data_IF_367413579380
#
_entry.id   IF_367413579380
#
_cell.length_a   1.000
_cell.length_b   1.000
_cell.length_c   1.000
_cell.angle_alpha   90.00
_cell.angle_beta   90.00
_cell.angle_gamma   90.00
#
_symmetry.space_group_name_H-M   'P 1'
#
loop_
_entity.id
_entity.type
_entity.pdbx_description
1 polymer ?
#
# COMPACT_ATOMS: atom_id res chain seq x y z
N UNK A 1 20.46 77.87 -70.07
CA UNK A 1 19.53 77.48 -69.16
C UNK A 1 19.54 76.34 -68.33
N UNK A 2 20.13 76.46 -67.77
CA UNK A 2 18.73 75.86 -66.33
C UNK A 2 18.50 74.55 -66.68
N UNK A 3 18.64 73.28 -66.16
CA UNK A 3 18.57 72.72 -65.12
C UNK A 3 18.80 71.58 -64.48
N UNK A 4 19.64 71.00 -63.88
CA UNK A 4 20.76 70.05 -63.03
C UNK A 4 19.61 69.49 -62.00
N UNK A 5 18.78 68.34 -62.54
CA UNK A 5 17.87 67.44 -61.22
C UNK A 5 18.74 66.51 -60.43
N UNK A 6 19.59 67.13 -59.50
CA UNK A 6 19.65 66.83 -58.39
C UNK A 6 19.70 64.90 -58.11
N UNK A 7 20.87 64.64 -57.97
CA UNK A 7 20.69 63.12 -58.06
C UNK A 7 21.02 63.39 -56.22
N UNK A 8 20.89 63.75 -55.27
CA UNK A 8 20.51 63.45 -54.05
C UNK A 8 19.34 63.18 -53.53
N UNK A 9 17.97 63.43 -54.27
CA UNK A 9 16.67 62.77 -53.79
C UNK A 9 16.78 61.27 -53.80
N UNK A 10 17.33 60.72 -54.66
CA UNK A 10 17.12 59.20 -54.61
C UNK A 10 17.72 58.27 -53.81
N UNK A 11 19.59 59.41 -53.02
CA UNK A 11 19.71 58.49 -51.68
C UNK A 11 19.38 58.50 -50.46
N UNK A 12 18.44 59.43 -50.44
CA UNK A 12 17.88 60.00 -48.98
C UNK A 12 16.50 58.19 -48.57
N UNK A 13 16.17 58.17 -50.07
CA UNK A 13 15.06 57.34 -49.56
C UNK A 13 15.80 55.54 -49.82
N UNK A 14 17.22 55.15 -49.91
CA UNK A 14 17.39 54.35 -49.52
C UNK A 14 17.81 54.12 -48.28
N UNK A 15 18.33 55.36 -47.86
CA UNK A 15 18.59 55.29 -46.60
C UNK A 15 17.23 55.17 -45.34
N UNK A 16 16.21 55.98 -45.60
CA UNK A 16 14.83 55.50 -44.99
C UNK A 16 14.48 54.22 -45.21
N UNK A 17 14.82 53.57 -46.57
CA UNK A 17 14.25 52.45 -46.04
C UNK A 17 14.96 51.16 -45.74
N UNK A 18 16.21 51.34 -45.66
CA UNK A 18 17.57 50.51 -45.10
C UNK A 18 17.36 50.97 -43.30
N UNK A 19 16.83 51.74 -42.66
CA UNK A 19 16.60 52.51 -41.52
C UNK A 19 15.28 51.70 -41.10
N UNK A 20 14.18 51.21 -41.58
CA UNK A 20 12.89 50.57 -41.18
C UNK A 20 12.80 49.00 -41.61
N UNK A 21 13.79 48.47 -42.22
CA UNK A 21 14.44 46.90 -42.43
C UNK A 21 15.19 46.65 -41.00
N UNK A 22 15.96 47.55 -40.24
CA UNK A 22 17.03 47.42 -39.37
C UNK A 22 15.95 47.36 -37.68
N UNK A 23 14.78 47.80 -38.10
CA UNK A 23 14.27 47.50 -36.80
C UNK A 23 13.24 47.35 -36.45
N UNK A 24 13.40 46.00 -37.27
CA UNK A 24 12.53 44.69 -36.97
C UNK A 24 12.91 43.21 -36.36
N UNK A 25 13.92 43.48 -36.14
CA UNK A 25 14.64 42.36 -35.34
C UNK A 25 14.62 42.51 -34.25
N UNK A 26 13.68 42.57 -32.95
CA UNK A 26 14.12 42.05 -31.68
C UNK A 26 13.84 40.95 -31.60
N UNK A 27 15.45 40.23 -31.11
CA UNK A 27 15.93 39.29 -30.95
C UNK A 27 14.73 38.56 -30.09
N UNK A 28 13.68 37.28 -30.43
CA UNK A 28 12.92 36.80 -29.96
C UNK A 28 13.39 36.26 -29.02
N UNK A 29 14.25 36.34 -27.53
CA UNK A 29 14.83 35.86 -26.46
C UNK A 29 14.35 34.65 -26.34
N UNK A 30 15.06 33.23 -26.59
CA UNK A 30 14.39 32.14 -27.00
C UNK A 30 14.44 31.81 -25.35
N UNK A 31 13.22 31.91 -25.24
CA UNK A 31 12.69 31.91 -23.76
C UNK A 31 13.47 30.23 -23.38
N UNK A 32 14.49 30.21 -22.73
CA UNK A 32 14.93 29.09 -22.04
C UNK A 32 13.83 28.35 -21.29
N UNK A 33 12.83 27.65 -21.37
CA UNK A 33 11.68 27.53 -20.52
C UNK A 33 12.47 26.73 -18.95
N UNK A 34 12.53 27.79 -18.01
CA UNK A 34 12.95 27.16 -16.83
C UNK A 34 12.61 25.72 -16.52
N UNK A 35 13.91 25.03 -16.01
CA UNK A 35 13.83 23.41 -16.02
C UNK A 35 12.78 23.62 -14.78
N UNK A 36 12.15 22.57 -15.14
CA UNK A 36 10.90 21.63 -14.63
C UNK A 36 11.14 21.59 -12.96
N UNK A 37 10.71 22.44 -11.62
CA UNK A 37 10.74 21.49 -10.40
C UNK A 37 9.99 20.53 -10.30
N UNK A 38 10.43 19.53 -11.10
CA UNK A 38 9.80 17.66 -10.69
C UNK A 38 8.83 17.92 -9.33
N UNK A 39 9.96 18.33 -8.19
CA UNK A 39 9.26 17.65 -6.80
C UNK A 39 8.19 18.77 -6.47
N UNK A 40 8.14 19.86 -7.03
CA UNK A 40 6.90 20.97 -7.21
C UNK A 40 6.11 20.67 -7.67
N UNK A 41 5.90 19.47 -9.02
CA UNK A 41 5.14 18.97 -9.83
C UNK A 41 4.34 18.17 -9.28
N UNK A 42 5.31 17.40 -8.27
CA UNK A 42 4.60 15.87 -7.99
C UNK A 42 3.96 16.03 -6.68
N UNK A 43 4.48 16.76 -5.92
CA UNK A 43 3.93 16.85 -4.10
C UNK A 43 2.57 18.01 -4.06
N UNK A 44 2.29 18.80 -5.71
CA UNK A 44 0.96 19.41 -5.55
C UNK A 44 0.04 18.25 -5.51
N UNK A 45 0.35 17.29 -5.76
CA UNK A 45 -0.75 15.98 -5.84
C UNK A 45 -0.56 15.40 -4.39
N UNK A 46 0.13 15.43 -3.30
CA UNK A 46 -0.62 14.67 -1.94
C UNK A 46 -1.94 14.54 -2.02
N UNK A 47 -2.30 13.28 -2.01
CA UNK A 47 -3.28 13.13 -1.47
C UNK A 47 -3.33 12.91 0.00
N UNK A 48 -4.79 13.58 0.23
CA UNK A 48 -5.08 13.90 1.70
C UNK A 48 -6.05 13.90 2.20
N UNK A 49 -6.61 13.17 3.09
CA UNK A 49 -7.52 12.46 3.63
C UNK A 49 -7.85 13.20 5.40
N UNK A 50 -8.97 13.62 5.40
CA UNK A 50 -9.13 14.43 6.56
C UNK A 50 -9.98 13.82 7.63
N UNK A 51 -10.98 12.44 7.10
CA UNK A 51 -11.75 11.94 7.53
C UNK A 51 -11.99 10.75 6.84
N UNK A 52 -12.36 9.76 8.06
CA UNK A 52 -12.88 8.17 7.44
C UNK A 52 -13.51 7.88 6.17
N UNK A 53 -12.90 7.20 5.23
CA UNK A 53 -13.97 6.78 3.90
C UNK A 53 -13.27 5.43 3.62
N UNK A 54 -14.20 4.65 3.57
CA UNK A 54 -14.02 3.46 3.39
C UNK A 54 -13.60 3.09 1.71
N UNK A 55 -13.77 4.21 0.55
CA UNK A 55 -13.30 4.80 -0.61
C UNK A 55 -11.87 5.45 -0.99
N UNK A 56 -11.10 5.57 0.85
CA UNK A 56 -9.82 6.43 0.90
C UNK A 56 -8.96 6.07 1.57
N UNK A 57 -8.46 4.61 1.02
CA UNK A 57 -6.83 4.09 1.09
C UNK A 57 -6.09 4.70 0.50
N UNK A 58 -4.64 4.22 1.30
CA UNK A 58 -3.51 4.47 0.37
C UNK A 58 -2.67 3.71 0.39
N UNK A 59 -2.04 3.73 -0.17
CA UNK A 59 -0.75 2.43 -0.76
C UNK A 59 0.63 2.86 -0.74
N UNK A 60 1.66 2.01 0.29
CA UNK A 60 2.95 2.27 -0.61
C UNK A 60 3.70 0.73 -0.69
N UNK A 61 4.39 1.24 -1.94
CA UNK A 61 4.59 0.03 -2.62
C UNK A 61 6.38 0.24 -4.10
N UNK A 62 7.23 -0.90 -3.75
CA UNK A 62 8.25 -0.25 -4.68
C UNK A 62 7.84 -1.54 -6.16
N UNK A 63 6.90 -1.91 -6.15
CA UNK A 63 6.25 -2.02 -7.58
C UNK A 63 6.31 -3.92 -7.54
N UNK A 64 6.69 -4.57 -6.84
CA UNK A 64 6.33 -6.33 -6.29
C UNK A 64 5.69 -6.23 -4.74
N UNK A 65 6.04 -5.38 -3.88
CA UNK A 65 5.03 -5.54 -3.08
C UNK A 65 4.35 -4.28 -2.73
N UNK A 66 3.43 -4.32 -2.32
CA UNK A 66 2.14 -3.15 -2.29
C UNK A 66 1.50 -3.78 -0.20
N UNK A 67 1.67 -2.37 0.08
CA UNK A 67 0.72 -1.99 1.69
C UNK A 67 0.12 -1.23 1.54
N UNK A 68 -1.31 -1.49 1.44
CA UNK A 68 -2.27 -0.69 1.31
C UNK A 68 -3.17 -0.73 2.95
N UNK A 69 -3.47 0.83 3.26
CA UNK A 69 -3.90 1.07 4.49
C UNK A 69 -4.89 2.12 5.01
N UNK A 70 -5.22 2.43 6.02
CA UNK A 70 -6.78 2.58 6.21
C UNK A 70 -5.81 4.33 7.07
N UNK A 71 -6.50 5.39 7.37
CA UNK A 71 -6.22 6.88 7.88
C UNK A 71 -5.18 6.27 9.24
N UNK A 72 -5.15 5.42 9.84
CA UNK A 72 -4.24 5.05 11.04
C UNK A 72 -2.68 5.04 10.53
N UNK A 73 -2.45 4.67 9.60
CA UNK A 73 -0.94 4.18 8.51
C UNK A 73 -0.72 3.38 8.61
N UNK A 74 -1.73 2.25 8.93
CA UNK A 74 -2.00 0.01 9.06
C UNK A 74 -3.15 0.21 8.96
N UNK A 75 -3.13 -1.11 8.96
CA UNK A 75 -4.25 -1.96 8.37
C UNK A 75 -5.16 -2.48 9.81
N UNK A 76 -5.43 -1.44 10.70
CA UNK A 76 -6.15 -1.18 11.47
C UNK A 76 -7.27 -1.98 11.54
N UNK A 77 -8.32 -1.29 10.51
CA UNK A 77 -9.88 -1.48 10.14
C UNK A 77 -10.17 -1.96 9.09
N UNK A 78 -9.81 -3.11 8.98
CA UNK A 78 -9.78 -4.05 7.51
C UNK A 78 -11.49 -4.09 7.15
N UNK A 79 -11.75 -4.32 8.19
CA UNK A 79 -13.61 -5.04 8.32
C UNK A 79 -14.33 -3.57 7.63
N UNK A 80 -13.82 -1.90 8.25
CA UNK A 80 -14.20 -0.76 7.64
C UNK A 80 -14.78 -0.83 5.85
N UNK A 81 -13.34 -1.14 5.51
CA UNK A 81 -12.96 -0.94 4.71
C UNK A 81 -13.37 -2.22 2.76
N UNK A 82 -14.02 -3.02 3.64
CA UNK A 82 -14.60 -4.40 2.89
C UNK A 82 -15.05 -4.14 1.70
N UNK A 83 -16.26 -3.31 1.84
CA UNK A 83 -17.13 -2.73 0.89
C UNK A 83 -16.67 -1.85 0.23
N UNK A 84 -15.50 -1.17 0.39
CA UNK A 84 -14.95 0.10 -0.14
C UNK A 84 -13.78 -0.48 -1.05
N UNK A 85 -12.85 0.40 -1.05
CA UNK A 85 -11.07 -0.40 -1.51
C UNK A 85 -10.56 -0.85 -0.56
N UNK A 86 -10.71 -2.20 -0.28
CA UNK A 86 -10.15 -2.94 0.94
C UNK A 86 -8.68 -2.87 0.79
N UNK A 87 -8.17 -2.80 2.08
CA UNK A 87 -7.17 -3.04 2.78
C UNK A 87 -5.75 -4.36 2.58
N UNK A 88 -4.98 -4.40 2.26
CA UNK A 88 -3.93 -5.77 1.90
C UNK A 88 -2.34 -5.51 1.60
N UNK A 89 -2.12 -6.55 1.89
CA UNK A 89 -0.78 -6.93 2.12
C UNK A 89 -0.52 -8.10 0.99
N UNK A 90 0.00 -7.30 -0.21
CA UNK A 90 0.70 -8.26 -1.17
C UNK A 90 1.97 -8.60 -1.87
N UNK A 91 1.94 -9.16 -2.87
CA UNK A 91 3.52 -9.43 -3.80
C UNK A 91 3.39 -9.92 -4.73
N UNK A 92 4.41 -9.40 -5.88
CA UNK A 92 4.40 -10.43 -7.20
C UNK A 92 4.29 -12.11 -6.83
N UNK A 93 5.00 -12.72 -6.07
CA UNK A 93 5.04 -13.89 -5.43
C UNK A 93 3.81 -14.48 -4.81
N UNK A 94 3.61 -13.85 -3.94
CA UNK A 94 2.41 -14.26 -3.25
C UNK A 94 0.81 -15.06 -3.53
N UNK A 95 0.82 -16.14 -4.02
CA UNK A 95 -0.33 -17.14 -4.86
C UNK A 95 0.23 -18.20 -4.03
N UNK A 96 -1.81 -18.47 -3.89
CA UNK A 96 -1.87 -19.73 -3.31
C UNK A 96 -3.20 -20.50 -4.25
N UNK A 97 -2.76 -21.85 -4.33
CA UNK A 97 -4.20 -22.49 -5.10
C UNK A 97 -4.44 -23.48 -4.17
N UNK A 98 -5.77 -23.73 -3.58
CA UNK A 98 -6.91 -24.82 -3.53
C UNK A 98 -6.46 -26.23 -3.96
N UNK A 99 -6.11 -27.38 -2.96
CA UNK A 99 -5.81 -28.58 -3.43
C UNK A 99 -6.95 -29.35 -4.75
N UNK A 100 -6.37 -29.39 -6.12
CA UNK A 100 -7.66 -30.23 -6.79
C UNK A 100 -7.58 -31.82 -6.24
N UNK A 101 -8.69 -31.74 -5.30
CA UNK A 101 -9.24 -33.22 -5.00
C UNK A 101 -10.19 -33.81 -5.44
N UNK A 102 -10.56 -33.44 -6.55
CA UNK A 102 -11.31 -33.93 -7.41
C UNK A 102 -10.89 -34.47 -8.96
N UNK A 103 -9.58 -34.40 -8.85
CA UNK A 103 -8.77 -33.95 -10.20
C UNK A 103 -9.35 -33.08 -11.47
N UNK A 104 -9.46 -32.47 -11.74
CA UNK A 104 -10.26 -30.94 -12.49
C UNK A 104 -9.12 -31.06 -13.42
N UNK A 105 -9.80 -30.93 -14.91
CA UNK A 105 -8.69 -30.94 -15.73
C UNK A 105 -9.24 -29.31 -16.56
N UNK A 106 -8.21 -28.63 -17.62
CA UNK A 106 -8.15 -28.03 -18.15
C UNK A 106 -9.27 -27.89 -18.92
N UNK A 107 -9.37 -29.13 -20.34
CA UNK A 107 -10.20 -29.41 -21.06
C UNK A 107 -12.09 -29.01 -20.39
N UNK A 108 -12.17 -29.72 -19.30
CA UNK A 108 -13.59 -29.13 -18.69
C UNK A 108 -14.36 -28.00 -18.56
N UNK A 109 -12.76 -27.07 -19.30
CA UNK A 109 -13.24 -25.37 -18.75
C UNK A 109 -13.46 -24.86 -20.54
N UNK A 110 -13.03 -26.01 -21.62
CA UNK A 110 -13.11 -25.91 -22.91
C UNK A 110 -14.76 -25.69 -23.40
N UNK A 111 -15.48 -24.77 -24.60
CA UNK A 111 -16.25 -24.79 -25.37
C UNK A 111 -16.19 -24.82 -26.86
N UNK A 112 -16.64 -25.47 -27.78
CA UNK A 112 -16.16 -25.30 -29.28
C UNK A 112 -18.02 -24.48 -29.78
N UNK A 113 -16.75 -23.15 -30.25
CA UNK A 113 -17.63 -22.63 -30.93
C UNK A 113 -17.13 -22.36 -32.67
N UNK A 114 -18.34 -22.39 -33.09
CA UNK A 114 -17.93 -22.27 -34.87
C UNK A 114 -18.04 -20.47 -35.45
N UNK A 115 -16.34 -20.26 -35.54
CA UNK A 115 -16.19 -19.32 -35.91
C UNK A 115 -15.37 -18.81 -37.38
N UNK A 116 -15.82 -18.22 -38.14
CA UNK A 116 -15.27 -18.22 -39.49
C UNK A 116 -15.39 -19.75 -40.26
N UNK A 117 -16.29 -20.18 -39.60
CA UNK A 117 -15.85 -21.87 -40.49
C UNK A 117 -14.89 -22.54 -39.85
N UNK A 118 -14.46 -22.43 -38.83
CA UNK A 118 -13.60 -23.22 -38.04
C UNK A 118 -13.99 -23.36 -36.54
N UNK A 119 -13.78 -24.49 -36.08
CA UNK A 119 -14.11 -24.73 -34.77
C UNK A 119 -12.55 -24.41 -33.70
N UNK A 120 -13.21 -23.38 -33.28
CA UNK A 120 -12.31 -23.04 -32.18
C UNK A 120 -12.89 -23.22 -30.94
N UNK A 121 -11.55 -23.71 -29.49
CA UNK A 121 -12.22 -23.96 -28.55
C UNK A 121 -11.88 -22.81 -27.16
N UNK A 122 -12.60 -22.74 -26.49
CA UNK A 122 -12.13 -21.13 -25.50
C UNK A 122 -12.15 -21.91 -24.10
N UNK A 123 -11.26 -21.35 -23.26
CA UNK A 123 -11.88 -21.85 -21.97
C UNK A 123 -13.42 -21.15 -21.73
N UNK A 124 -14.61 -20.93 -20.98
CA UNK A 124 -15.65 -20.42 -20.59
C UNK A 124 -16.11 -20.42 -19.21
N UNK A 125 -16.57 -19.30 -18.69
CA UNK A 125 -17.25 -19.22 -17.52
C UNK A 125 -18.52 -19.91 -17.70
N UNK A 126 -18.90 -21.24 -17.42
CA UNK A 126 -20.38 -22.13 -17.69
C UNK A 126 -20.91 -21.35 -16.06
N UNK A 127 -22.66 -21.22 -17.01
CA UNK A 127 -23.44 -21.05 -15.72
C UNK A 127 -24.39 -22.05 -15.44
N UNK A 128 -24.53 -23.50 -16.66
CA UNK A 128 -25.40 -24.77 -16.49
C UNK A 128 -24.40 -25.37 -15.22
N UNK A 129 -25.04 -26.28 -14.87
CA UNK A 129 -24.37 -27.59 -13.85
C UNK A 129 -23.50 -28.14 -14.38
N UNK A 130 -23.05 -28.55 -15.72
CA UNK A 130 -22.04 -29.11 -16.02
C UNK A 130 -20.59 -28.78 -16.39
N UNK A 131 -19.84 -29.53 -15.34
CA UNK A 131 -18.44 -29.24 -15.59
C UNK A 131 -18.40 -27.54 -14.72
N UNK A 132 -19.23 -27.23 -13.70
CA UNK A 132 -19.90 -25.83 -13.06
C UNK A 132 -18.30 -25.97 -12.28
N UNK A 133 -18.06 -27.16 -11.33
CA UNK A 133 -17.19 -27.04 -10.16
C UNK A 133 -16.05 -26.63 -10.98
N UNK A 134 -15.52 -27.78 -12.16
CA UNK A 134 -14.34 -27.61 -12.89
C UNK A 134 -13.77 -26.22 -13.14
N UNK A 135 -14.93 -25.44 -13.84
CA UNK A 135 -14.50 -24.31 -14.62
C UNK A 135 -14.43 -23.18 -12.91
N UNK A 136 -15.17 -23.16 -11.50
CA UNK A 136 -15.04 -22.68 -10.59
C UNK A 136 -13.61 -22.97 -10.10
N UNK A 137 -12.89 -23.73 -9.88
CA UNK A 137 -12.00 -24.32 -9.69
C UNK A 137 -10.66 -23.93 -9.91
N UNK A 138 -11.08 -24.19 -11.48
CA UNK A 138 -9.78 -23.80 -12.06
C UNK A 138 -9.80 -22.00 -12.32
N UNK A 139 -10.76 -20.93 -12.27
CA UNK A 139 -11.08 -19.85 -12.05
C UNK A 139 -10.42 -19.34 -10.80
N UNK A 140 -10.53 -19.76 -9.90
CA UNK A 140 -10.43 -19.81 -8.53
C UNK A 140 -8.63 -20.17 -7.92
N UNK A 141 -7.88 -20.86 -9.08
CA UNK A 141 -6.23 -21.44 -9.25
C UNK A 141 -5.49 -21.04 -10.25
N UNK A 142 -4.47 -20.50 -10.21
CA UNK A 142 -3.38 -19.84 -8.54
C UNK A 142 -4.25 -18.17 -8.61
N UNK A 143 -5.10 -18.17 -7.51
CA UNK A 143 -5.03 -16.20 -6.94
C UNK A 143 -4.02 -15.82 -5.99
N UNK A 144 -4.13 -14.26 -6.48
CA UNK A 144 -2.91 -13.64 -5.34
C UNK A 144 -3.47 -13.86 -3.61
N UNK A 145 -2.73 -14.15 -2.85
CA UNK A 145 -2.56 -14.22 -1.58
C UNK A 145 -2.68 -12.84 -1.04
N UNK A 146 -3.39 -12.66 0.56
CA UNK A 146 -3.32 -11.95 1.58
C UNK A 146 -2.22 -12.21 2.48
N UNK A 147 -1.18 -11.42 2.20
CA UNK A 147 0.10 -11.82 3.17
C UNK A 147 -0.13 -12.24 4.88
N UNK A 148 -1.38 -10.85 5.04
CA UNK A 148 -1.51 -10.87 6.56
C UNK A 148 -2.35 -9.22 6.87
N UNK A 149 -2.62 -9.32 7.53
CA UNK A 149 -3.48 -7.37 8.09
C UNK A 149 -2.16 -7.49 9.51
N UNK A 150 -1.09 -6.26 8.96
CA UNK A 150 -0.62 -5.43 10.22
C UNK A 150 -1.33 -4.16 10.64
N UNK A 151 -1.79 -4.38 11.85
CA UNK A 151 -2.76 -3.11 12.18
C UNK A 151 -2.45 -2.67 13.39
N UNK A 152 -2.81 -1.48 13.84
CA UNK A 152 -3.22 -1.34 15.47
C UNK A 152 -4.30 -2.17 16.32
N UNK A 153 -4.04 -2.63 17.19
CA UNK A 153 -5.23 -2.88 18.52
C UNK A 153 -5.19 -1.64 19.47
N UNK A 154 -6.01 -0.70 18.82
CA UNK A 154 -6.71 0.38 19.66
C UNK A 154 -7.42 0.13 21.08
N UNK A 155 -7.03 0.50 22.14
CA UNK A 155 -7.89 0.44 22.98
C UNK A 155 -8.59 1.61 23.80
N UNK A 156 -9.42 1.81 24.28
CA UNK A 156 -10.03 2.88 25.13
C UNK A 156 -10.39 2.55 26.58
N UNK A 157 -10.22 4.20 27.12
CA UNK A 157 -9.89 3.83 28.61
C UNK A 157 -10.74 2.53 29.10
N UNK A 158 -11.67 2.25 29.06
CA UNK A 158 -12.35 1.12 29.41
C UNK A 158 -12.03 -0.20 28.78
N UNK A 159 -10.62 -0.06 28.12
CA UNK A 159 -9.77 -0.77 28.07
C UNK A 159 -10.71 -2.21 26.47
N UNK A 160 -12.01 -1.72 26.31
CA UNK A 160 -12.47 -1.76 24.70
C UNK A 160 -11.50 -1.68 23.77
N UNK A 161 -11.87 -3.03 22.83
CA UNK A 161 -11.61 -2.08 21.69
C UNK A 161 -11.86 -0.91 20.57
N UNK A 162 -11.13 0.10 20.31
CA UNK A 162 -11.94 0.99 19.71
C UNK A 162 -12.25 0.93 18.43
N UNK A 163 -13.08 1.56 17.81
CA UNK A 163 -13.90 1.27 16.29
C UNK A 163 -12.92 2.44 15.72
N UNK A 164 -13.41 2.86 14.56
CA UNK A 164 -12.91 3.64 13.48
C UNK A 164 -13.61 4.79 13.74
N UNK A 165 -15.31 4.73 14.61
CA UNK A 165 -15.98 6.12 14.51
C UNK A 165 -15.52 6.78 16.06
N UNK A 166 -14.31 6.36 16.89
CA UNK A 166 -13.76 6.34 18.40
C UNK A 166 -12.66 7.59 17.82
N UNK A 167 -12.26 7.28 16.53
CA UNK A 167 -11.45 8.21 15.94
C UNK A 167 -11.82 9.65 16.15
N UNK A 168 -10.82 11.08 16.31
CA UNK A 168 -10.68 11.76 16.24
C UNK A 168 -9.46 12.66 15.37
N UNK A 169 -9.67 14.21 14.76
CA UNK A 169 -8.65 14.44 14.55
C UNK A 169 -7.74 14.08 13.00
N UNK A 170 -8.61 13.18 12.31
CA UNK A 170 -7.95 12.63 11.35
C UNK A 170 -7.33 13.34 10.38
N UNK A 171 -5.90 13.17 10.19
CA UNK A 171 -5.19 13.65 8.84
C UNK A 171 -4.14 12.74 8.30
N UNK A 172 -4.29 12.27 7.39
CA UNK A 172 -3.42 11.38 6.27
C UNK A 172 -2.90 11.96 5.00
N UNK A 173 -1.37 11.93 4.94
CA UNK A 173 -1.00 12.60 4.08
C UNK A 173 0.01 11.44 3.07
N UNK A 174 -0.44 11.02 2.13
CA UNK A 174 0.86 10.13 0.96
C UNK A 174 1.28 11.47 0.29
N UNK A 175 2.95 11.26 0.13
CA UNK A 175 3.75 12.13 -1.03
C UNK A 175 4.10 11.39 -1.57
N UNK A 176 3.56 11.62 -2.62
CA UNK A 176 4.25 10.84 -4.03
C UNK A 176 5.50 10.78 -4.45
N UNK A 177 6.43 12.40 -3.91
CA UNK A 177 7.71 12.11 -4.25
C UNK A 177 8.34 11.51 -3.50
N UNK A 178 8.43 11.38 -1.55
CA UNK A 178 9.03 11.04 -1.39
C UNK A 178 8.69 9.30 -0.89
N UNK A 179 7.86 8.79 -1.16
CA UNK A 179 6.58 7.73 -0.71
C UNK A 179 6.17 7.21 0.44
N UNK A 180 6.20 8.26 1.35
CA UNK A 180 5.95 8.15 2.53
C UNK A 180 4.27 8.06 2.94
N UNK A 181 3.82 7.64 3.82
CA UNK A 181 2.77 8.28 4.44
C UNK A 181 2.35 8.90 5.52
N UNK A 182 1.97 9.73 6.05
CA UNK A 182 2.12 10.51 7.01
C UNK A 182 0.69 10.32 7.81
N UNK A 183 0.20 9.65 9.00
CA UNK A 183 -0.75 9.62 9.43
C UNK A 183 -0.85 10.37 10.77
N UNK A 184 -1.93 10.99 11.33
CA UNK A 184 -2.13 11.23 12.15
C UNK A 184 -3.83 11.34 12.84
N UNK A 185 -4.04 10.76 14.51
CA UNK A 185 -5.36 11.02 14.90
C UNK A 185 -5.22 11.21 16.14
N UNK A 186 -6.64 11.19 16.85
CA UNK A 186 -6.22 11.15 18.22
C UNK A 186 -7.38 9.81 18.76
N UNK A 187 -7.30 9.20 19.73
CA UNK A 187 -8.44 8.11 20.56
C UNK A 187 -8.30 9.28 22.01
N UNK A 188 -9.67 9.32 22.31
CA UNK A 188 -10.15 9.58 23.61
C UNK A 188 -9.42 11.02 24.05
N UNK A 189 -8.82 11.47 23.53
CA UNK A 189 -8.04 13.21 23.44
C UNK A 189 -6.35 13.14 23.17
N UNK A 190 -5.87 11.62 22.67
CA UNK A 190 -4.43 11.81 22.76
C UNK A 190 -4.26 11.28 21.88
N UNK A 191 -3.40 11.86 21.53
CA UNK A 191 -2.56 12.41 19.77
C UNK A 191 -2.36 10.87 19.67
N UNK A 192 -1.70 10.27 18.50
CA UNK A 192 -1.00 9.18 17.69
C UNK A 192 -0.72 10.03 16.02
N UNK A 193 0.71 9.67 15.87
CA UNK A 193 1.94 10.09 14.70
C UNK A 193 2.01 8.93 14.16
N UNK A 194 2.12 8.50 13.15
CA UNK A 194 2.29 7.19 12.04
C UNK A 194 3.23 7.74 10.99
N UNK A 195 4.36 7.20 10.87
CA UNK A 195 4.68 7.60 9.61
C UNK A 195 5.31 6.04 8.80
N UNK A 196 4.38 5.59 7.94
CA UNK A 196 4.76 4.54 6.90
C UNK A 196 5.36 4.18 5.55
N UNK A 197 6.14 3.87 5.52
CA UNK A 197 7.12 3.60 4.46
C UNK A 197 7.25 2.03 4.21
N UNK A 198 7.82 2.22 2.84
CA UNK A 198 8.20 0.86 2.57
C UNK A 198 9.58 0.65 1.52
N UNK A 199 10.18 -0.15 1.72
CA UNK A 199 11.76 -0.41 1.46
C UNK A 199 11.78 -0.64 -0.56
N UNK A 200 12.22 0.20 -1.25
CA UNK A 200 12.40 0.27 -2.71
C UNK A 200 12.47 -0.79 -3.10
N UNK A 201 13.98 -1.75 -2.78
CA UNK A 201 14.38 -3.11 -2.68
C UNK A 201 13.74 -4.59 -2.11
N UNK A 202 13.09 -4.08 -1.45
CA UNK A 202 12.95 -5.01 -0.17
C UNK A 202 11.13 -5.25 -0.14
N UNK A 203 10.37 -6.45 0.40
CA UNK A 203 8.85 -6.48 0.88
C UNK A 203 9.52 -6.22 2.35
N UNK A 204 9.27 -5.06 2.15
CA UNK A 204 9.40 -4.97 4.00
C UNK A 204 8.82 -3.01 4.46
N UNK A 205 8.06 -3.44 4.61
CA UNK A 205 6.83 -2.28 5.15
C UNK A 205 7.58 -1.82 6.57
N UNK A 206 8.03 -0.28 7.39
CA UNK A 206 8.54 0.21 8.28
C UNK A 206 6.97 0.99 8.65
N UNK A 207 7.01 1.52 9.82
CA UNK A 207 6.26 1.91 10.58
C UNK A 207 6.75 2.95 11.74
N UNK A 208 6.97 4.39 12.00
CA UNK A 208 7.29 4.56 13.46
C UNK A 208 5.95 5.02 13.81
N UNK A 209 5.22 5.20 15.26
CA UNK A 209 5.03 5.26 16.19
C UNK A 209 5.18 6.34 17.05
N UNK A 210 4.54 7.37 17.44
CA UNK A 210 4.53 8.29 18.48
C UNK A 210 3.26 8.34 19.23
N UNK A 211 3.19 8.34 20.11
CA UNK A 211 1.77 8.66 20.93
C UNK A 211 2.26 8.28 22.47
N UNK A 212 1.60 8.59 23.16
CA UNK A 212 1.48 8.64 24.80
C UNK A 212 1.27 7.29 25.02
N UNK A 213 -0.03 7.02 24.40
CA UNK A 213 -1.05 5.82 24.24
C UNK A 213 -0.06 3.94 24.13
N UNK A 214 1.31 4.62 23.90
CA UNK A 214 1.82 3.59 23.82
C UNK A 214 2.70 3.12 25.21
N UNK A 215 2.75 3.88 26.38
CA UNK A 215 3.34 3.60 27.28
C UNK A 215 2.08 3.20 28.19
N UNK A 216 0.85 3.92 27.97
CA UNK A 216 -0.60 2.66 28.90
C UNK A 216 -0.76 1.74 27.87
N UNK A 217 -0.14 1.19 26.98
CA UNK A 217 0.00 -0.05 26.35
C UNK A 217 -1.58 -0.22 25.85
N UNK A 218 -2.16 1.33 25.40
CA UNK A 218 -3.49 1.32 24.35
C UNK A 218 -3.38 1.27 23.21
N UNK A 219 -1.91 1.35 22.74
CA UNK A 219 -1.86 0.96 21.17
C UNK A 219 -0.75 0.15 21.26
N UNK A 220 -1.02 -1.17 20.69
CA UNK A 220 -0.60 -2.24 20.44
C UNK A 220 -0.68 -2.70 18.78
N UNK A 221 0.55 -3.71 18.23
CA UNK A 221 0.83 -3.88 17.22
C UNK A 221 0.33 -5.17 16.53
N UNK A 222 -1.01 -5.62 15.90
CA UNK A 222 -1.02 -7.09 15.76
C UNK A 222 -0.89 -7.21 14.31
N UNK A 223 -0.67 -8.87 14.01
CA UNK A 223 -0.78 -9.18 12.75
C UNK A 223 -1.48 -10.43 12.88
N UNK A 224 -2.63 -10.18 11.83
CA UNK A 224 -3.55 -11.32 11.56
C UNK A 224 -3.73 -12.15 10.06
N UNK A 225 -3.72 -12.96 10.07
CA UNK A 225 -3.79 -13.87 8.90
C UNK A 225 -5.02 -13.78 8.42
N UNK A 226 -6.04 -13.48 7.16
CA UNK A 226 -6.84 -13.77 6.58
C UNK A 226 -7.28 -15.28 6.16
N UNK A 227 -8.11 -15.98 5.86
CA UNK A 227 -8.38 -17.11 4.82
C UNK A 227 -8.51 -16.59 3.41
N UNK A 228 -7.63 -17.04 2.31
CA UNK A 228 -8.23 -16.87 1.33
C UNK A 228 -9.97 -16.87 0.52
N UNK A 229 -10.48 -16.68 0.16
CA UNK A 229 -11.61 -16.74 -0.40
C UNK A 229 -12.24 -17.78 -1.78
N UNK A 230 -11.15 -17.24 -2.81
CA UNK A 230 -11.60 -17.59 -3.81
C UNK A 230 -12.00 -17.11 -4.90
N UNK A 231 -13.25 -15.76 -3.72
CA UNK A 231 -14.28 -15.16 -4.70
C UNK A 231 -13.49 -14.30 -5.74
N UNK A 232 -14.13 -13.81 -6.47
CA UNK A 232 -14.12 -12.91 -7.55
C UNK A 232 -13.34 -11.81 -6.55
N UNK A 233 -13.63 -11.12 -5.64
CA UNK A 233 -13.15 -9.75 -5.32
C UNK A 233 -12.69 -11.00 -3.31
N UNK A 234 -11.32 -11.17 -3.10
CA UNK A 234 -10.70 -11.44 -2.00
C UNK A 234 -10.55 -10.43 -0.90
N UNK A 235 -11.35 -9.84 -0.31
CA UNK A 235 -10.80 -8.37 0.71
C UNK A 235 -9.97 -8.48 1.74
N UNK A 236 -9.59 -9.75 1.69
CA UNK A 236 -8.73 -10.05 3.02
C UNK A 236 -8.90 -9.89 4.37
N UNK A 237 -10.10 -9.96 4.23
CA UNK A 237 -11.02 -9.95 5.91
C UNK A 237 -11.81 -11.17 6.27
N UNK A 238 -11.66 -12.74 5.40
CA UNK A 238 -12.27 -13.98 6.21
C UNK A 238 -11.27 -14.27 7.29
N UNK A 239 -12.13 -14.30 8.64
CA UNK A 239 -10.82 -14.73 10.08
C UNK A 239 -11.95 -15.54 10.44
N UNK A 240 -12.94 -16.58 9.75
CA UNK A 240 -13.84 -17.37 10.23
C UNK A 240 -13.50 -18.90 9.82
N UNK A 241 -12.36 -18.51 9.50
CA UNK A 241 -11.51 -20.09 9.26
C UNK A 241 -10.78 -20.07 9.84
N UNK A 242 -10.71 -19.83 11.20
CA UNK A 242 -9.30 -19.84 12.01
C UNK A 242 -8.62 -21.54 11.97
N UNK A 243 -9.32 -22.43 12.05
CA UNK A 243 -9.35 -23.82 11.80
C UNK A 243 -8.12 -24.41 10.93
N UNK A 244 -8.63 -24.19 9.18
CA UNK A 244 -8.00 -24.47 7.81
C UNK A 244 -6.67 -24.11 8.02
N UNK A 245 -6.14 -23.00 8.72
CA UNK A 245 -4.61 -22.54 9.01
C UNK A 245 -3.96 -22.28 10.14
N UNK A 246 -2.39 -22.40 10.07
CA UNK A 246 -1.90 -21.97 11.07
C UNK A 246 -0.26 -21.48 11.00
N UNK A 247 -0.62 -20.75 12.17
CA UNK A 247 1.05 -19.49 12.52
C UNK A 247 1.55 -20.19 13.56
N UNK A 248 2.84 -19.49 13.55
CA UNK A 248 3.51 -19.89 14.87
C UNK A 248 5.04 -18.98 14.41
N UNK A 249 5.64 -18.56 15.35
CA UNK A 249 6.64 -18.47 15.90
C UNK A 249 7.88 -19.44 15.64
N UNK A 250 8.50 -19.76 14.77
CA UNK A 250 9.89 -20.45 14.63
C UNK A 250 11.28 -20.26 14.57
N UNK A 251 11.63 -18.57 14.81
CA UNK A 251 12.51 -18.80 15.33
C UNK A 251 12.11 -17.10 16.26
N UNK A 252 12.96 -17.08 17.54
CA UNK A 252 12.75 -15.72 18.52
C UNK A 252 14.32 -15.31 18.14
N UNK A 253 14.23 -13.87 18.08
CA UNK A 253 15.65 -13.66 17.74
C UNK A 253 15.49 -12.03 18.93
N UNK A 254 16.94 -11.37 19.37
CA UNK A 254 17.40 -10.27 20.28
C UNK A 254 15.99 -9.53 20.13
N UNK A 255 16.11 -8.79 18.53
CA UNK A 255 15.01 -7.87 18.53
C UNK A 255 14.16 -8.26 17.08
N UNK A 256 12.81 -9.05 17.57
CA UNK A 256 11.63 -9.61 16.43
C UNK A 256 11.76 -11.14 16.45
N UNK A 257 10.99 -11.07 15.54
CA UNK A 257 10.33 -13.26 15.17
C UNK A 257 10.23 -13.65 13.99
N UNK A 258 10.80 -14.72 13.37
CA UNK A 258 10.01 -15.07 12.78
C UNK A 258 8.85 -15.91 12.62
N UNK A 259 7.93 -15.33 11.48
CA UNK A 259 6.60 -16.24 12.08
C UNK A 259 6.29 -16.72 10.69
N UNK A 260 6.10 -18.26 10.90
CA UNK A 260 5.76 -18.69 9.75
C UNK A 260 4.18 -19.10 9.91
N UNK A 261 3.50 -18.81 8.49
CA UNK A 261 2.41 -18.75 7.87
C UNK A 261 1.77 -20.09 7.10
N UNK A 262 0.93 -21.36 7.51
CA UNK A 262 1.05 -22.29 6.61
C UNK A 262 -0.42 -22.21 6.56
N UNK A 263 -1.12 -22.38 5.18
CA UNK A 263 -2.37 -22.64 4.60
C UNK A 263 -2.03 -24.36 4.43
N UNK A 264 -3.69 -24.41 3.24
CA UNK A 264 -3.17 -26.30 2.52
C UNK A 264 -1.69 -26.29 1.88
N UNK A 265 -1.63 -26.09 0.61
CA UNK A 265 -0.59 -25.76 0.02
C UNK A 265 0.69 -24.99 -0.28
N UNK A 266 -0.11 -23.48 0.03
CA UNK A 266 1.57 -22.80 0.71
C UNK A 266 1.50 -21.79 1.80
N UNK A 267 2.78 -22.22 2.38
CA UNK A 267 3.46 -21.53 3.55
C UNK A 267 4.47 -20.65 3.14
N UNK A 268 4.33 -19.69 4.10
CA UNK A 268 4.93 -18.70 3.74
C UNK A 268 5.65 -17.78 5.17
N UNK A 269 6.57 -17.08 5.29
CA UNK A 269 7.19 -16.53 6.59
C UNK A 269 7.45 -14.78 6.68
N UNK A 270 7.43 -14.44 7.51
CA UNK A 270 7.24 -13.10 7.90
C UNK A 270 8.36 -12.84 8.95
N UNK A 271 9.40 -11.73 9.33
CA UNK A 271 10.19 -11.91 10.14
C UNK A 271 9.38 -10.07 10.21
N UNK A 272 9.21 -10.59 11.98
CA UNK A 272 8.61 -9.13 12.62
C UNK A 272 9.64 -8.75 13.14
N UNK A 273 10.31 -7.00 13.09
CA UNK A 273 11.29 -7.00 14.26
C UNK A 273 10.25 -5.49 15.15
N UNK A 274 10.44 -5.52 16.08
CA UNK A 274 9.82 -4.54 16.88
C UNK A 274 10.95 -3.84 17.82
N UNK A 275 11.21 -2.24 17.26
CA UNK A 275 12.40 -1.95 17.86
C UNK A 275 12.04 -0.47 18.95
N UNK A 276 12.16 -0.59 20.36
CA UNK A 276 11.88 0.36 21.11
C UNK A 276 13.16 0.91 21.21
N UNK A 277 13.49 2.01 21.10
CA UNK A 277 14.41 2.66 21.52
C UNK A 277 14.55 2.87 23.09
N UNK A 278 14.81 2.01 23.92
CA UNK A 278 14.92 1.83 25.19
C UNK A 278 14.33 0.81 25.88
N UNK A 279 13.11 -0.49 25.60
CA UNK A 279 12.80 -1.71 26.31
C UNK A 279 12.80 -2.71 25.03
N UNK A 280 12.87 -3.99 25.85
CA UNK A 280 12.55 -5.12 26.03
C UNK A 280 11.31 -5.15 25.30
N UNK A 281 10.88 -5.54 24.18
CA UNK A 281 9.12 -6.06 23.82
C UNK A 281 9.34 -7.06 23.56
N UNK A 282 8.13 -8.00 23.68
CA UNK A 282 7.61 -9.36 23.42
C UNK A 282 6.55 -9.97 22.69
N UNK A 283 6.90 -10.51 21.37
CA UNK A 283 6.09 -10.73 20.78
C UNK A 283 5.00 -12.26 21.36
N UNK A 284 3.25 -12.19 21.89
CA UNK A 284 3.06 -13.38 21.59
C UNK A 284 1.75 -13.65 20.66
N UNK A 285 1.58 -14.95 20.83
CA UNK A 285 0.62 -15.45 20.05
C UNK A 285 -0.85 -14.91 20.51
N UNK A 286 -1.39 -14.21 20.32
CA UNK A 286 -3.11 -14.62 21.46
C UNK A 286 -4.03 -14.94 20.95
N UNK A 287 -3.70 -15.75 19.36
CA UNK A 287 -4.71 -16.89 19.18
C UNK A 287 -3.96 -17.63 17.69
N UNK A 288 -4.79 -18.50 17.01
CA UNK A 288 -4.55 -19.67 15.86
C UNK A 288 -3.33 -19.08 14.94
N UNK A 289 -4.39 -17.61 14.67
CA UNK A 289 -3.38 -16.83 13.36
C UNK A 289 -2.91 -15.54 14.05
N UNK A 290 -3.14 -14.81 15.13
CA UNK A 290 -3.02 -13.16 15.58
C UNK A 290 -1.76 -13.45 16.45
N UNK A 291 -0.98 -12.54 15.88
CA UNK A 291 -0.05 -11.92 17.19
C UNK A 291 -0.02 -11.08 17.59
N UNK A 292 0.43 -10.81 18.54
CA UNK A 292 0.39 -9.20 19.13
C UNK A 292 1.41 -8.65 20.10
N UNK A 293 2.31 -7.22 19.56
CA UNK A 293 3.60 -7.23 20.47
C UNK A 293 3.58 -6.21 21.40
N UNK A 294 3.57 -6.74 22.55
CA UNK A 294 3.21 -5.58 24.14
C UNK A 294 4.82 -5.60 24.80
N UNK A 295 4.52 -4.40 25.48
CA UNK A 295 5.48 -4.01 25.99
C UNK A 295 5.19 -4.24 27.41
N UNK A 296 5.58 -5.25 27.94
CA UNK A 296 5.67 -5.82 29.72
C UNK A 296 5.73 -4.69 30.64
N UNK A 297 5.25 -3.59 31.25
CA UNK A 297 5.15 -2.68 32.42
C UNK A 297 6.16 -3.04 33.36
N UNK A 298 7.44 -1.81 33.91
CA UNK A 298 8.03 -1.81 34.90
C UNK A 298 7.17 -0.33 35.51
N UNK A 299 6.93 0.10 36.71
CA UNK A 299 6.68 1.53 37.19
C UNK A 299 7.98 2.53 36.85
N UNK A 300 7.77 3.93 37.09
CA UNK A 300 8.27 4.61 36.59
C UNK A 300 9.80 5.28 36.88
N UNK A 301 10.56 5.80 36.12
CA UNK A 301 11.83 6.42 36.93
C UNK A 301 11.85 7.18 35.33
N UNK A 302 11.63 8.79 35.43
CA UNK A 302 11.23 9.87 34.57
C UNK A 302 12.56 9.93 33.27
N UNK A 303 12.20 9.90 31.95
CA UNK A 303 13.35 10.41 31.18
C UNK A 303 11.90 10.73 30.06
N UNK A 304 12.60 12.10 29.15
CA UNK A 304 11.75 12.46 28.42
C UNK A 304 12.29 11.96 27.01
N UNK A 305 12.19 11.12 25.89
CA UNK A 305 12.12 10.65 24.50
C UNK A 305 12.12 9.05 24.76
N UNK A 306 10.22 8.90 24.29
CA UNK A 306 9.78 7.45 24.04
C UNK A 306 9.37 7.57 22.43
N UNK A 307 10.12 7.10 21.81
CA UNK A 307 10.02 6.74 20.43
C UNK A 307 10.10 4.92 20.37
N UNK A 308 9.33 4.52 19.46
CA UNK A 308 8.55 3.25 18.66
C UNK A 308 8.70 3.07 17.86
N UNK A 309 9.50 1.81 16.63
CA UNK A 309 9.57 1.48 15.38
C UNK A 309 8.96 -0.01 15.43
N UNK A 310 8.17 -0.30 14.55
CA UNK A 310 8.46 -1.59 13.90
C UNK A 310 8.44 -1.82 12.66
N UNK A 311 9.59 -2.58 12.42
CA UNK A 311 9.94 -3.43 11.19
C UNK A 311 9.67 -4.51 10.97
N UNK A 312 8.91 -5.22 9.23
CA UNK A 312 9.46 -6.52 9.27
C UNK A 312 9.82 -6.20 7.99
N UNK A 313 11.06 -7.44 8.15
CA UNK A 313 11.60 -7.67 7.44
C UNK A 313 11.82 -9.41 6.44
N UNK A 314 12.30 -9.45 5.59
CA UNK A 314 12.40 -10.47 4.91
C UNK A 314 13.63 -11.57 5.35
N UNK A 315 13.44 -13.01 5.31
CA UNK A 315 14.51 -13.07 5.03
C UNK A 315 13.69 -15.06 4.21
N UNK A 316 14.40 -15.36 3.04
CA UNK A 316 13.87 -16.46 2.25
C UNK A 316 14.98 -18.03 2.82
N UNK A 317 14.36 -18.85 3.23
CA UNK A 317 14.66 -19.93 2.20
C UNK A 317 13.37 -21.25 1.90
N UNK A 318 12.78 -20.72 0.70
CA UNK A 318 12.12 -21.72 0.10
C UNK A 318 12.82 -23.10 -0.58
N UNK A 319 12.15 -24.28 0.58
CA UNK A 319 12.28 -25.33 -0.11
C UNK A 319 11.05 -26.06 -0.37
#
# INVERSE_FOLDING_TARGET
MREGADRRKWQLWIFFALGLLLAGSLPVAAQTSAPINRQAVVERHKVVNTTTDMLSSVSVGNGAFAYTVDVTGLQTFPTYYEKGVPLGMQSEWGWHSFPNTKGYTFEQSLRDYDLNGRKISYSVQRKEPANKEAVDFLRANPHRLQLGNLGFVLLKKNGQPATIQDLRDVRQELNPWTGEIKSHFSLEGTAVDVVTVEHQQQDVVAARVESELLKSGRVKVALRFPWPTAGWADMGTDYSHAEAHKSGIVQKKKVGALIMHQLDTTKYYLTQVAEKVGAKKSLFRTGKTRFEVFDPFKPPSYDRTDRGNVLLHRRFSAR
#
